data_IF_212396944852
#
_entry.id   IF_212396944852
#
_cell.length_a   1.000
_cell.length_b   1.000
_cell.length_c   1.000
_cell.angle_alpha   90.00
_cell.angle_beta   90.00
_cell.angle_gamma   90.00
#
_symmetry.space_group_name_H-M   'P 1'
#
loop_
_entity.id
_entity.type
_entity.pdbx_description
1 polymer ?
#
# COMPACT_ATOMS: atom_id res chain seq x y z
N UNK A 1 11.61 -9.75 -23.58
CA UNK A 1 11.96 -9.43 -23.08
C UNK A 1 13.21 -9.18 -22.17
N UNK A 2 14.82 -9.72 -22.91
CA UNK A 2 16.10 -9.11 -22.32
C UNK A 2 16.13 -7.41 -22.08
N UNK A 3 15.34 -6.42 -22.92
CA UNK A 3 15.32 -5.11 -22.94
C UNK A 3 14.70 -5.00 -21.37
N UNK A 4 13.41 -5.61 -21.22
CA UNK A 4 12.53 -5.29 -20.23
C UNK A 4 13.58 -5.88 -18.30
N UNK A 5 14.12 -6.92 -18.69
CA UNK A 5 14.86 -7.45 -17.24
C UNK A 5 16.29 -6.38 -17.07
N UNK A 6 16.76 -5.84 -18.30
CA UNK A 6 17.81 -4.71 -17.87
C UNK A 6 17.04 -3.47 -17.50
N UNK A 7 15.99 -2.89 -18.04
CA UNK A 7 15.93 -1.52 -17.39
C UNK A 7 14.72 -1.80 -16.17
N UNK A 8 14.39 -3.26 -15.72
CA UNK A 8 13.93 -3.57 -14.28
C UNK A 8 15.45 -3.14 -13.52
N UNK A 9 16.39 -3.85 -14.00
CA UNK A 9 17.66 -4.06 -13.21
C UNK A 9 18.33 -2.92 -12.82
N UNK A 10 17.80 -2.05 -13.94
CA UNK A 10 18.53 -0.26 -13.69
C UNK A 10 17.23 0.66 -13.34
N UNK A 11 16.32 -0.10 -13.22
CA UNK A 11 15.19 1.11 -12.38
C UNK A 11 15.62 0.67 -10.35
N UNK A 12 15.97 -1.21 -10.37
CA UNK A 12 16.25 -1.12 -9.12
C UNK A 12 17.58 -0.85 -8.32
N UNK A 13 18.83 -0.60 -9.80
CA UNK A 13 19.69 -0.22 -9.07
C UNK A 13 19.93 1.67 -8.98
N UNK A 14 19.15 2.27 -9.63
CA UNK A 14 19.20 3.71 -9.34
C UNK A 14 18.46 3.72 -7.90
N UNK A 15 17.22 2.97 -7.77
CA UNK A 15 16.99 2.67 -6.12
C UNK A 15 17.79 2.70 -5.10
N UNK A 16 18.07 1.95 -5.46
CA UNK A 16 19.19 1.18 -4.68
C UNK A 16 20.49 1.99 -4.39
N UNK A 17 21.04 2.39 -4.90
CA UNK A 17 22.03 3.58 -5.07
C UNK A 17 21.84 4.97 -4.55
N UNK A 18 20.27 4.80 -4.65
CA UNK A 18 20.10 6.72 -4.41
C UNK A 18 19.96 6.76 -2.69
N UNK A 19 19.54 5.10 -2.23
CA UNK A 19 19.34 5.36 -1.16
C UNK A 19 20.73 4.87 -0.03
N UNK A 20 21.97 4.38 -0.58
CA UNK A 20 22.66 4.10 0.08
C UNK A 20 23.88 5.35 0.13
N UNK A 21 23.55 6.41 -0.90
CA UNK A 21 24.88 7.30 -0.82
C UNK A 21 24.40 8.26 0.02
N UNK A 22 25.32 9.44 0.19
CA UNK A 22 24.83 10.51 1.64
C UNK A 22 23.70 11.47 1.28
N UNK A 23 23.11 11.35 2.35
CA UNK A 23 22.15 12.66 2.05
C UNK A 23 22.16 13.79 1.07
N UNK A 24 21.26 14.15 0.36
CA UNK A 24 21.58 15.25 -0.31
C UNK A 24 22.82 15.67 -1.09
N UNK A 25 23.47 14.87 -1.12
CA UNK A 25 25.13 15.00 -2.18
C UNK A 25 24.39 14.76 -3.45
N UNK A 26 25.32 15.43 -4.57
CA UNK A 26 25.55 15.54 -6.28
C UNK A 26 24.78 14.01 -6.27
N UNK A 27 25.69 12.79 -6.42
CA UNK A 27 25.60 11.38 -6.81
C UNK A 27 24.01 11.13 -6.33
N UNK A 28 23.19 11.42 -5.17
CA UNK A 28 22.05 11.25 -4.59
C UNK A 28 21.08 11.64 -5.74
N UNK A 29 21.34 13.05 -5.94
CA UNK A 29 20.25 13.54 -7.19
C UNK A 29 20.49 12.83 -8.65
N UNK A 30 21.48 12.79 -9.07
CA UNK A 30 21.91 11.62 -10.19
C UNK A 30 21.29 10.38 -10.38
N UNK A 31 21.20 10.02 -9.12
CA UNK A 31 20.90 8.07 -9.25
C UNK A 31 18.88 8.64 -8.89
N UNK A 32 18.59 9.50 -8.11
CA UNK A 32 17.23 9.76 -8.19
C UNK A 32 16.75 9.91 -9.68
N UNK A 33 17.48 11.18 -10.07
CA UNK A 33 16.72 11.87 -11.58
C UNK A 33 16.81 10.54 -12.45
N UNK A 34 17.86 9.32 -12.52
CA UNK A 34 18.09 7.95 -13.23
C UNK A 34 17.42 7.27 -12.91
N UNK A 35 16.29 6.82 -11.47
CA UNK A 35 15.75 6.61 -11.15
C UNK A 35 14.60 7.22 -11.30
N UNK A 36 14.30 8.52 -11.56
CA UNK A 36 12.87 8.56 -12.25
C UNK A 36 12.54 8.31 -13.93
N UNK A 37 13.67 8.97 -14.54
CA UNK A 37 13.73 8.59 -15.84
C UNK A 37 13.47 7.33 -15.95
N UNK A 38 14.14 6.34 -15.71
CA UNK A 38 13.96 4.46 -15.98
C UNK A 38 12.72 4.35 -15.38
N UNK A 39 11.93 4.80 -14.61
CA UNK A 39 10.26 4.54 -14.17
C UNK A 39 9.73 5.08 -15.11
N UNK A 40 9.75 5.92 -15.72
CA UNK A 40 9.12 6.54 -16.69
C UNK A 40 9.08 5.59 -17.90
N UNK A 41 10.22 5.32 -18.17
CA UNK A 41 10.05 4.44 -19.40
C UNK A 41 10.06 3.30 -19.05
N UNK A 42 10.24 2.25 -18.06
CA UNK A 42 9.59 1.31 -17.20
C UNK A 42 8.42 1.10 -17.67
N UNK A 43 7.37 2.31 -17.52
CA UNK A 43 5.83 2.46 -17.69
C UNK A 43 5.15 2.48 -18.63
N UNK A 44 6.24 3.08 -19.99
CA UNK A 44 5.50 3.18 -21.03
C UNK A 44 5.52 1.70 -21.68
N UNK A 45 7.12 0.60 -21.35
CA UNK A 45 7.00 -0.98 -21.71
C UNK A 45 5.77 -1.50 -20.87
N UNK A 46 5.17 -1.34 -19.81
CA UNK A 46 4.44 -2.23 -19.21
C UNK A 46 3.09 -1.47 -19.43
N UNK A 47 2.09 -2.17 -20.57
CA UNK A 47 0.67 -1.87 -20.86
C UNK A 47 0.09 -2.41 -19.57
N UNK A 48 -0.52 -0.77 -19.53
CA UNK A 48 -1.68 -0.76 -18.39
C UNK A 48 -2.99 -1.77 -17.64
N UNK A 49 -3.15 -2.49 -19.28
CA UNK A 49 -3.98 -3.68 -19.42
C UNK A 49 -4.00 -5.18 -18.60
N UNK A 50 -2.65 -5.11 -18.98
CA UNK A 50 -1.64 -6.04 -18.14
C UNK A 50 -1.87 -6.61 -16.63
N UNK A 51 -2.11 -5.25 -16.17
CA UNK A 51 -2.15 -5.19 -14.39
C UNK A 51 -3.94 -6.25 -14.12
N UNK A 52 -3.10 -6.34 -12.74
CA UNK A 52 -4.25 -7.91 -12.66
C UNK A 52 -5.83 -7.11 -12.41
N UNK A 53 -5.86 -6.05 -12.03
CA UNK A 53 -6.97 -5.31 -11.12
C UNK A 53 -7.57 -4.61 -12.59
N UNK A 54 -7.12 -4.65 -13.66
CA UNK A 54 -7.55 -3.57 -14.95
C UNK A 54 -9.05 -3.92 -15.20
N UNK A 55 -8.97 -5.00 -15.72
CA UNK A 55 -10.64 -5.75 -16.07
C UNK A 55 -11.53 -5.27 -15.01
N UNK A 56 -11.08 -5.22 -13.92
CA UNK A 56 -12.19 -5.10 -12.61
C UNK A 56 -12.59 -3.96 -12.39
N UNK A 57 -11.60 -2.84 -12.57
CA UNK A 57 -11.71 -1.62 -12.37
C UNK A 57 -12.37 -1.03 -14.24
N UNK A 58 -11.84 -1.81 -15.31
CA UNK A 58 -12.38 -1.01 -16.45
C UNK A 58 -14.03 -1.37 -16.28
N UNK A 59 -14.41 -2.37 -16.09
CA UNK A 59 -15.64 -3.17 -15.69
C UNK A 59 -16.62 -2.19 -14.77
N UNK A 60 -16.02 -2.14 -14.07
CA UNK A 60 -16.44 -1.24 -12.49
C UNK A 60 -17.72 -0.49 -12.77
N UNK A 61 -18.98 -0.82 -12.01
CA UNK A 61 -19.95 0.22 -12.09
C UNK A 61 -20.07 1.40 -10.92
N UNK A 62 -19.10 1.78 -10.55
CA UNK A 62 -18.98 2.61 -9.33
C UNK A 62 -18.58 4.01 -10.70
N UNK A 63 -18.11 4.42 -11.46
CA UNK A 63 -17.97 4.99 -12.41
C UNK A 63 -19.51 5.92 -12.41
N UNK A 64 -20.47 5.13 -12.77
CA UNK A 64 -21.57 5.63 -12.70
C UNK A 64 -22.10 7.51 -12.53
N UNK A 65 -22.75 7.94 -12.33
CA UNK A 65 -23.51 9.25 -11.06
C UNK A 65 -23.53 8.36 -9.81
N UNK A 66 -23.03 8.80 -8.49
CA UNK A 66 -23.93 8.27 -7.51
C UNK A 66 -25.50 9.30 -7.34
N UNK A 67 -26.40 8.28 -6.96
CA UNK A 67 -27.60 8.62 -6.75
C UNK A 67 -27.61 9.48 -5.56
N UNK A 68 -26.96 10.00 -4.88
CA UNK A 68 -26.67 10.98 -3.92
C UNK A 68 -25.86 10.88 -2.96
N UNK A 69 -25.38 12.28 -2.02
CA UNK A 69 -24.28 11.93 -1.14
C UNK A 69 -24.40 10.87 -0.33
N UNK A 70 -25.08 10.14 -0.24
CA UNK A 70 -24.15 8.43 1.13
C UNK A 70 -23.64 7.63 0.12
N UNK A 71 -24.64 7.72 -1.27
CA UNK A 71 -24.13 6.74 -2.55
C UNK A 71 -22.52 7.31 -2.91
N UNK A 72 -22.79 8.50 -2.77
CA UNK A 72 -21.00 8.88 -3.21
C UNK A 72 -19.84 8.64 -2.25
N UNK A 73 -20.46 8.72 -0.61
CA UNK A 73 -19.33 8.30 0.25
C UNK A 73 -19.13 6.97 0.01
N UNK A 74 -20.09 5.52 -0.32
CA UNK A 74 -19.94 4.62 -0.07
C UNK A 74 -19.28 3.92 -1.80
N UNK A 75 -19.58 4.81 -2.29
CA UNK A 75 -18.82 4.53 -3.81
C UNK A 75 -17.70 4.96 -3.95
N UNK A 76 -16.55 5.27 -3.23
CA UNK A 76 -15.07 5.70 -3.00
C UNK A 76 -15.01 6.55 -3.68
N UNK A 77 -15.28 7.92 -3.33
CA UNK A 77 -15.66 9.22 -3.68
C UNK A 77 -14.18 9.64 -4.78
N UNK A 78 -12.97 9.26 -3.94
CA UNK A 78 -11.64 9.47 -4.80
C UNK A 78 -11.46 9.14 -6.27
N UNK A 79 -12.13 7.75 -5.82
CA UNK A 79 -11.91 7.00 -7.56
C UNK A 79 -12.40 7.43 -8.38
N UNK A 80 -13.79 8.05 -8.16
CA UNK A 80 -14.80 8.63 -8.85
C UNK A 80 -14.62 10.18 -8.97
N UNK A 81 -14.15 10.74 -8.71
CA UNK A 81 -13.51 12.11 -8.70
C UNK A 81 -12.11 12.47 -9.42
N UNK A 82 -11.52 11.52 -9.88
CA UNK A 82 -10.54 11.39 -10.52
C UNK A 82 -11.09 10.79 -12.00
N UNK A 83 -11.45 9.80 -11.69
CA UNK A 83 -12.51 9.47 -13.17
C UNK A 83 -13.28 10.65 -13.96
N UNK A 84 -13.92 11.15 -12.82
CA UNK A 84 -14.44 12.34 -13.95
C UNK A 84 -13.78 13.91 -14.20
N UNK A 85 -12.71 14.00 -13.58
CA UNK A 85 -11.68 14.69 -13.70
C UNK A 85 -11.26 14.71 -15.18
N UNK A 86 -10.31 13.18 -15.50
CA UNK A 86 -9.85 12.98 -16.69
C UNK A 86 -11.29 12.66 -18.18
N UNK A 87 -11.98 12.30 -17.45
CA UNK A 87 -13.74 12.01 -18.82
C UNK A 87 -14.27 13.64 -18.84
N UNK A 88 -13.72 14.71 -18.32
CA UNK A 88 -14.22 16.05 -18.67
C UNK A 88 -12.94 16.50 -19.79
N UNK A 89 -12.04 15.60 -19.61
CA UNK A 89 -10.64 16.29 -20.70
C UNK A 89 -10.76 15.09 -21.82
N UNK A 90 -10.96 14.17 -21.54
CA UNK A 90 -10.87 12.66 -22.81
C UNK A 90 -12.04 12.41 -23.37
N UNK A 91 -12.18 11.52 -24.26
CA UNK A 91 -13.66 10.96 -24.72
C UNK A 91 -13.30 10.02 -24.29
N UNK A 92 -12.64 8.87 -24.79
CA UNK A 92 -12.29 7.72 -25.15
C UNK A 92 -12.13 6.45 -23.29
N UNK A 93 -12.85 6.21 -23.02
CA UNK A 93 -12.66 5.63 -22.10
C UNK A 93 -11.42 4.39 -21.51
N UNK A 94 -10.55 3.70 -22.41
CA UNK A 94 -9.53 3.33 -22.67
C UNK A 94 -8.47 4.52 -22.10
N UNK A 95 -8.70 5.88 -22.88
CA UNK A 95 -7.36 6.97 -22.57
C UNK A 95 -7.62 7.60 -21.34
N UNK A 96 -9.16 7.74 -20.47
CA UNK A 96 -9.33 7.97 -19.54
C UNK A 96 -8.26 6.98 -18.57
N UNK A 97 -8.57 5.60 -18.63
CA UNK A 97 -7.84 5.11 -18.08
C UNK A 97 -6.30 4.84 -17.89
N UNK A 98 -6.47 4.91 -19.17
CA UNK A 98 -4.44 5.38 -18.96
C UNK A 98 -4.10 5.99 -18.14
N UNK A 99 -4.88 7.45 -18.32
CA UNK A 99 -4.90 8.62 -18.02
C UNK A 99 -4.64 8.74 -15.94
N UNK A 100 -5.77 7.55 -15.87
CA UNK A 100 -5.83 7.42 -14.23
C UNK A 100 -4.62 6.30 -13.62
N UNK A 101 -4.07 5.41 -14.63
CA UNK A 101 -3.11 4.57 -14.26
C UNK A 101 -1.57 5.57 -14.29
N UNK A 102 -1.42 6.35 -14.74
CA UNK A 102 -0.10 7.28 -15.29
C UNK A 102 -0.52 8.27 -13.88
N UNK A 103 -1.53 8.59 -13.68
CA UNK A 103 -1.65 9.54 -12.46
C UNK A 103 -1.34 8.81 -11.20
N UNK A 104 -1.80 7.68 -11.18
CA UNK A 104 -1.39 7.24 -9.66
C UNK A 104 0.19 6.40 -9.77
N UNK A 105 0.79 6.58 -10.89
CA UNK A 105 2.37 5.84 -11.24
C UNK A 105 2.61 6.80 -10.85
N UNK A 106 2.53 8.45 -10.99
CA UNK A 106 3.12 9.52 -11.07
C UNK A 106 3.34 9.77 -9.58
N UNK A 107 2.21 9.51 -8.44
CA UNK A 107 1.87 9.75 -7.18
C UNK A 107 2.91 8.51 -6.43
N UNK A 108 3.03 7.77 -7.12
CA UNK A 108 3.64 6.07 -6.08
C UNK A 108 5.15 6.33 -6.71
N UNK A 109 5.25 6.67 -8.04
CA UNK A 109 6.69 7.45 -7.70
C UNK A 109 7.10 8.64 -7.22
N UNK A 110 6.64 9.18 -6.85
CA UNK A 110 6.64 10.75 -5.99
C UNK A 110 7.11 10.34 -4.90
N UNK A 111 5.94 9.33 -4.12
CA UNK A 111 6.52 8.57 -2.54
C UNK A 111 7.31 8.12 -2.67
N UNK A 112 8.01 7.06 -3.37
CA UNK A 112 9.35 6.51 -3.75
C UNK A 112 10.38 7.24 -3.49
N UNK A 113 10.16 8.18 -4.30
CA UNK A 113 11.48 9.36 -4.49
C UNK A 113 11.22 9.86 -2.68
N UNK A 114 10.33 10.55 -2.37
CA UNK A 114 10.03 11.02 -0.98
C UNK A 114 10.52 10.36 0.37
N UNK A 115 10.68 8.62 -0.27
CA UNK A 115 11.49 7.59 1.14
C UNK A 115 12.72 7.82 0.84
N UNK A 116 13.53 8.01 -0.55
CA UNK A 116 14.87 8.04 -0.80
C UNK A 116 15.39 9.10 0.19
N UNK A 117 14.96 10.18 0.67
CA UNK A 117 15.03 11.24 0.92
C UNK A 117 15.07 11.40 2.95
N UNK A 118 14.40 10.09 2.98
CA UNK A 118 13.93 10.18 4.29
C UNK A 118 15.75 9.74 5.46
N UNK A 119 16.51 10.26 5.93
CA UNK A 119 17.84 9.92 6.48
C UNK A 119 17.58 9.35 7.43
N UNK A 120 16.42 9.53 8.30
CA UNK A 120 16.24 8.64 9.53
C UNK A 120 15.89 7.18 9.28
N UNK A 121 15.37 6.46 7.95
CA UNK A 121 15.11 5.35 7.54
C UNK A 121 16.51 4.63 6.88
N UNK A 122 16.78 3.52 7.55
CA UNK A 122 17.97 2.61 6.98
C UNK A 122 17.68 2.44 5.64
N UNK A 123 18.42 2.05 4.65
CA UNK A 123 18.36 1.67 3.46
C UNK A 123 17.97 0.19 3.00
N UNK A 124 18.03 -0.71 3.48
CA UNK A 124 17.50 -1.49 3.65
C UNK A 124 15.66 -1.64 3.20
N UNK A 125 15.30 -0.93 4.39
CA UNK A 125 14.08 -0.60 4.63
C UNK A 125 13.25 -0.38 3.62
N UNK A 126 14.00 0.67 3.20
CA UNK A 126 13.68 1.76 2.09
C UNK A 126 13.27 0.56 0.66
N UNK A 127 14.55 0.00 0.49
CA UNK A 127 14.71 -0.79 -0.67
C UNK A 127 13.30 -2.46 -0.29
N UNK A 128 13.12 -2.34 0.76
CA UNK A 128 12.52 -3.79 1.15
C UNK A 128 11.46 -3.32 0.76
N UNK A 129 10.69 -1.96 1.04
CA UNK A 129 9.57 -1.40 0.78
C UNK A 129 9.11 -0.75 -0.74
N UNK A 130 10.57 -0.90 -1.66
CA UNK A 130 10.23 -0.36 -2.86
C UNK A 130 9.96 -1.96 -3.89
N UNK A 131 10.80 -3.18 -3.02
CA UNK A 131 10.76 -3.78 -3.96
C UNK A 131 9.31 -4.67 -4.06
N UNK A 132 8.54 -4.72 -2.78
CA UNK A 132 7.08 -5.24 -2.50
C UNK A 132 6.04 -4.36 -3.16
N UNK A 133 6.55 -2.95 -2.92
CA UNK A 133 5.19 -2.27 -3.52
C UNK A 133 5.35 -1.50 -4.25
N UNK A 134 6.41 -1.29 -5.02
CA UNK A 134 6.50 -0.23 -6.33
C UNK A 134 5.84 -0.47 -7.63
N UNK A 135 5.71 -1.97 -7.76
CA UNK A 135 4.94 -2.71 -9.31
C UNK A 135 3.02 -2.39 -8.39
N UNK A 136 3.00 -2.96 -7.36
CA UNK A 136 1.37 -2.90 -6.77
C UNK A 136 0.99 -0.99 -6.91
N UNK A 137 1.67 -0.77 -6.33
CA UNK A 137 0.97 0.81 -6.00
C UNK A 137 1.27 1.56 -7.57
N UNK A 138 2.42 1.42 -7.76
CA UNK A 138 2.39 1.98 -9.76
C UNK A 138 2.02 1.90 -10.57
N UNK A 139 1.42 0.61 -10.64
CA UNK A 139 0.75 -0.26 -11.58
C UNK A 139 -0.44 -1.36 -11.36
N UNK A 140 -0.78 -1.31 -10.58
CA UNK A 140 -1.82 -1.60 -10.24
C UNK A 140 -3.01 -1.05 -9.25
N UNK A 141 -2.91 -0.80 -7.73
CA UNK A 141 -3.79 -0.49 -7.39
C UNK A 141 -4.06 1.35 -7.48
N UNK A 142 -4.81 1.56 -8.35
CA UNK A 142 -5.60 2.97 -8.57
C UNK A 142 -6.78 3.31 -7.29
N UNK A 143 -7.62 2.22 -6.38
CA UNK A 143 -8.15 2.54 -5.30
C UNK A 143 -7.54 2.60 -4.20
N UNK A 144 -6.34 1.91 -3.68
CA UNK A 144 -5.94 1.98 -2.27
C UNK A 144 -4.61 2.76 -2.41
N UNK A 145 -3.67 2.44 -3.32
CA UNK A 145 -2.44 2.82 -3.19
C UNK A 145 -2.02 4.07 -2.72
N UNK A 146 -3.05 5.20 -2.77
CA UNK A 146 -3.41 6.49 -2.42
C UNK A 146 -3.19 6.81 -0.24
N UNK A 147 -4.51 5.82 -0.38
CA UNK A 147 -4.28 5.30 0.84
C UNK A 147 -3.55 4.87 1.70
N UNK A 148 -2.78 3.86 1.22
CA UNK A 148 -1.92 3.45 1.67
C UNK A 148 -0.35 4.15 2.18
N UNK A 149 -0.24 4.85 0.73
CA UNK A 149 0.87 6.01 0.75
C UNK A 149 0.73 7.29 2.20
N UNK A 150 -0.81 7.73 1.99
CA UNK A 150 -0.92 8.43 3.04
C UNK A 150 -0.44 8.21 4.39
N UNK A 151 -0.99 6.81 4.52
CA UNK A 151 -0.73 6.36 6.18
C UNK A 151 0.91 5.68 6.11
N UNK A 152 1.54 5.37 5.19
CA UNK A 152 3.24 5.33 5.47
C UNK A 152 3.56 6.77 5.66
N UNK A 153 3.18 7.88 5.16
CA UNK A 153 3.35 8.96 5.81
C UNK A 153 3.38 9.67 6.83
N UNK A 154 1.61 9.44 7.31
CA UNK A 154 1.18 9.47 8.75
C UNK A 154 2.32 8.58 9.81
N UNK A 155 2.86 7.16 9.51
CA UNK A 155 3.32 6.60 11.03
C UNK A 155 4.64 7.26 10.49
N UNK A 156 5.44 7.34 9.80
CA UNK A 156 6.27 8.29 9.41
C UNK A 156 6.38 9.27 10.66
N UNK A 157 5.86 10.39 9.65
CA UNK A 157 5.65 11.69 10.84
C UNK A 157 5.20 11.26 12.29
N UNK A 158 4.26 10.50 12.45
CA UNK A 158 3.88 10.56 13.75
C UNK A 158 5.03 9.40 14.81
N UNK A 159 6.06 9.37 14.37
CA UNK A 159 6.64 8.02 15.11
C UNK A 159 8.10 10.01 15.36
N UNK A 160 7.67 10.68 15.23
CA UNK A 160 9.07 11.62 15.21
C UNK A 160 8.23 12.63 15.74
N UNK A 161 7.07 12.30 16.39
CA UNK A 161 5.88 13.29 16.99
C UNK A 161 5.37 14.00 16.48
N UNK A 162 5.60 14.26 14.82
CA UNK A 162 5.09 15.20 13.84
C UNK A 162 3.46 15.20 13.52
N UNK A 163 3.30 16.06 13.44
CA UNK A 163 1.05 15.45 13.19
C UNK A 163 1.25 15.87 11.74
N UNK A 164 0.17 14.85 10.94
CA UNK A 164 0.30 14.71 9.74
C UNK A 164 -1.29 14.40 9.59
N UNK A 165 -2.30 15.91 9.37
CA UNK A 165 -3.40 15.41 10.05
C UNK A 165 -4.35 14.99 8.08
N UNK A 166 -3.55 14.79 6.82
CA UNK A 166 -3.99 14.44 5.71
C UNK A 166 -4.66 13.23 5.68
N UNK A 167 -3.97 12.30 6.65
CA UNK A 167 -4.51 10.71 7.13
C UNK A 167 -5.85 10.92 7.19
N UNK A 168 -6.40 11.54 7.38
CA UNK A 168 -7.76 12.13 7.85
C UNK A 168 -8.98 11.78 6.52
N UNK A 169 -8.23 12.22 4.96
CA UNK A 169 -8.86 11.87 4.18
C UNK A 169 -8.73 10.87 3.85
N UNK A 170 -7.75 9.78 4.31
CA UNK A 170 -8.04 8.46 3.63
C UNK A 170 -9.46 7.64 3.87
N UNK A 171 -10.42 7.66 4.38
CA UNK A 171 -11.77 6.76 4.46
C UNK A 171 -12.56 7.21 2.96
N UNK A 172 -11.99 9.09 2.86
CA UNK A 172 -12.90 8.74 1.28
C UNK A 172 -11.95 8.53 0.19
N UNK A 173 -11.02 8.20 0.04
CA UNK A 173 -10.15 7.04 -0.33
C UNK A 173 -10.52 6.01 -0.87
N UNK A 174 -10.32 5.08 0.41
CA UNK A 174 -10.93 3.78 0.58
C UNK A 174 -11.60 3.35 2.17
N UNK A 175 -12.84 3.03 1.52
CA UNK A 175 -13.72 2.79 3.07
C UNK A 175 -12.83 2.18 4.17
N UNK A 176 -12.10 1.12 3.75
CA UNK A 176 -11.54 -0.01 4.55
C UNK A 176 -9.94 0.46 5.48
N UNK A 177 -9.56 2.02 5.17
CA UNK A 177 -8.58 2.40 5.71
C UNK A 177 -9.26 3.25 6.70
N UNK A 178 -10.68 3.27 7.05
CA UNK A 178 -11.40 3.59 8.39
C UNK A 178 -10.83 2.77 9.72
N UNK A 179 -10.15 1.91 9.67
CA UNK A 179 -10.23 0.38 10.29
C UNK A 179 -8.80 1.20 10.82
N UNK A 180 -7.92 1.56 10.14
CA UNK A 180 -6.68 2.00 10.79
C UNK A 180 -6.76 3.58 10.84
N UNK A 181 -7.37 4.46 10.82
CA UNK A 181 -7.30 5.74 11.30
C UNK A 181 -7.77 5.28 12.57
N UNK A 182 -8.36 4.63 12.93
CA UNK A 182 -8.10 4.29 14.32
C UNK A 182 -6.79 5.14 15.48
N UNK A 183 -5.70 4.49 14.74
CA UNK A 183 -4.41 4.76 15.06
C UNK A 183 -3.65 6.32 14.89
N UNK A 184 -4.80 7.35 14.30
CA UNK A 184 -4.24 8.64 14.67
C UNK A 184 -4.63 8.96 15.94
N UNK A 185 -5.46 8.02 16.87
CA UNK A 185 -5.86 8.15 18.28
C UNK A 185 -4.53 7.40 19.52
N UNK A 186 -3.82 6.90 19.11
CA UNK A 186 -2.44 6.32 19.78
C UNK A 186 -1.85 6.98 21.30
N UNK A 187 -1.92 8.35 20.63
CA UNK A 187 -1.75 8.91 22.04
C UNK A 187 -2.98 9.20 23.37
N UNK A 188 -4.55 8.66 23.26
CA UNK A 188 -5.23 9.10 24.01
C UNK A 188 -4.53 7.80 24.93
N UNK A 189 -4.81 8.39 26.56
CA UNK A 189 -4.83 7.25 28.00
C UNK A 189 -5.77 5.94 27.29
N UNK A 190 -7.08 6.01 27.17
CA UNK A 190 -7.88 5.07 27.10
C UNK A 190 -8.02 4.33 25.76
N UNK A 191 -7.04 4.88 24.82
CA UNK A 191 -6.77 4.09 23.51
C UNK A 191 -7.16 2.69 23.40
N UNK A 192 -6.08 1.63 24.02
CA UNK A 192 -6.62 0.11 24.10
C UNK A 192 -7.98 -0.21 24.27
N UNK A 193 -8.38 0.68 25.26
CA UNK A 193 -9.65 0.61 26.14
C UNK A 193 -10.86 0.85 24.71
N UNK A 194 -10.76 1.99 24.36
CA UNK A 194 -11.30 2.39 23.02
C UNK A 194 -11.17 1.44 21.56
N UNK A 195 -10.21 0.71 21.49
CA UNK A 195 -10.04 -0.22 20.39
C UNK A 195 -10.50 -1.78 20.76
N UNK A 196 -10.90 -1.57 22.13
CA UNK A 196 -12.01 -2.72 22.36
C UNK A 196 -13.42 -2.75 22.24
N UNK A 197 -13.33 -1.76 22.46
CA UNK A 197 -15.17 -1.35 22.53
C UNK A 197 -15.19 -0.88 21.02
N UNK A 198 -14.58 -0.54 20.02
CA UNK A 198 -14.95 -0.44 18.31
C UNK A 198 -15.61 -1.60 17.62
N UNK A 199 -15.57 -2.26 18.10
CA UNK A 199 -15.98 -3.53 17.78
C UNK A 199 -17.41 -3.59 17.95
N UNK A 200 -18.08 -3.25 19.36
CA UNK A 200 -19.26 -3.16 20.03
C UNK A 200 -20.04 -1.89 19.14
N UNK A 201 -19.23 -0.81 19.11
CA UNK A 201 -19.81 0.34 19.04
C UNK A 201 -20.21 0.17 17.59
N UNK A 202 -19.28 -0.39 16.75
CA UNK A 202 -19.58 -0.32 14.78
C UNK A 202 -20.77 -1.20 14.69
N UNK A 203 -21.06 -2.30 15.74
CA UNK A 203 -22.20 -3.54 15.62
C UNK A 203 -23.28 -2.42 15.91
N UNK A 204 -23.07 -1.72 17.26
CA UNK A 204 -24.33 -1.16 17.50
C UNK A 204 -24.86 -0.02 16.36
N UNK A 205 -23.34 0.54 16.22
CA UNK A 205 -24.28 1.31 14.97
C UNK A 205 -25.12 1.09 13.68
N UNK A 206 -24.09 -0.01 13.27
CA UNK A 206 -24.91 -1.06 12.07
C UNK A 206 -26.24 -1.27 12.45
N UNK A 207 -26.99 -2.03 13.26
CA UNK A 207 -28.35 -2.36 14.02
C UNK A 207 -28.74 -1.11 14.17
N UNK A 208 -28.60 0.46 14.12
CA UNK A 208 -29.57 1.62 14.20
C UNK A 208 -29.57 1.74 12.64
N UNK A 209 -28.47 1.70 11.92
CA UNK A 209 -28.55 1.89 10.42
C UNK A 209 -28.69 1.31 9.45
N UNK A 210 -29.03 -0.53 9.55
CA UNK A 210 -29.14 -1.27 8.89
C UNK A 210 -30.72 -0.83 8.03
N UNK A 211 -31.78 -0.58 8.53
CA UNK A 211 -32.74 -0.32 7.71
C UNK A 211 -32.01 1.08 6.58
N UNK A 212 -32.21 2.11 6.90
CA UNK A 212 -31.05 3.27 6.11
C UNK A 212 -30.34 2.42 4.59
N UNK A 213 -29.65 1.47 5.90
CA UNK A 213 -28.45 0.99 4.25
C UNK A 213 -29.11 0.27 3.04
N UNK A 214 -30.18 -0.38 3.80
CA UNK A 214 -30.72 -1.27 2.82
C UNK A 214 -31.29 -1.13 1.69
N UNK A 215 -31.85 0.46 1.70
CA UNK A 215 -32.26 1.04 0.95
C UNK A 215 -31.39 1.43 -0.72
N UNK A 216 -30.26 1.60 0.28
CA UNK A 216 -29.01 2.16 -0.75
C UNK A 216 -28.05 0.87 -1.85
N UNK A 217 -28.48 0.78 -2.78
CA UNK A 217 -27.94 -0.28 -4.00
C UNK A 217 -26.28 -0.51 -3.73
N UNK A 218 -25.86 0.54 -3.79
CA UNK A 218 -23.94 0.57 -3.09
C UNK A 218 -23.93 0.14 -2.37
N UNK A 219 -25.02 -0.36 -1.39
CA UNK A 219 -24.20 -1.28 -0.09
C UNK A 219 -24.80 -2.33 0.03
N UNK A 220 -25.33 -2.92 -1.34
CA UNK A 220 -25.73 -4.37 -1.71
C UNK A 220 -24.23 -4.87 -2.00
N UNK A 221 -23.12 -3.92 -3.00
CA UNK A 221 -21.83 -4.47 -3.28
C UNK A 221 -21.09 -4.50 -2.05
N UNK A 222 -21.30 -4.01 -0.75
CA UNK A 222 -20.57 -4.25 0.23
C UNK A 222 -21.37 -5.51 1.37
N UNK A 223 -22.89 -5.59 1.50
CA UNK A 223 -22.65 -6.86 1.61
C UNK A 223 -22.31 -8.23 1.42
N UNK A 224 -22.60 -7.89 -0.28
CA UNK A 224 -22.26 -9.60 -1.07
C UNK A 224 -20.33 -9.90 -0.76
N UNK A 225 -19.52 -9.03 -0.65
CA UNK A 225 -18.28 -9.08 -0.72
C UNK A 225 -18.40 -9.52 1.11
N UNK A 226 -19.11 -8.76 2.01
CA UNK A 226 -18.93 -9.03 3.22
C UNK A 226 -19.32 -11.03 3.27
N UNK A 227 -20.50 -10.98 2.44
CA UNK A 227 -20.70 -12.62 2.37
C UNK A 227 -20.12 -13.48 1.69
N UNK A 228 -19.27 -13.01 0.27
CA UNK A 228 -18.40 -13.58 -0.08
C UNK A 228 -17.01 -14.35 1.03
N UNK A 229 -16.35 -12.96 1.73
CA UNK A 229 -15.92 -13.17 2.55
C UNK A 229 -16.08 -14.30 3.88
N UNK A 230 -16.82 -13.98 4.41
CA UNK A 230 -17.72 -14.95 5.38
C UNK A 230 -18.50 -16.37 5.21
N UNK A 231 -18.55 -16.65 3.92
CA UNK A 231 -18.68 -17.99 3.54
C UNK A 231 -17.67 -18.92 3.60
N UNK A 232 -16.31 -19.01 4.70
CA UNK A 232 -15.82 -19.92 4.86
C UNK A 232 -14.68 -19.47 3.97
N UNK A 233 -13.03 -20.23 4.37
CA UNK A 233 -12.07 -20.23 3.85
C UNK A 233 -11.75 -20.86 2.32
N UNK A 234 -11.65 -19.78 1.40
CA UNK A 234 -11.06 -20.27 0.31
C UNK A 234 -9.55 -21.23 0.72
N UNK A 235 -9.51 -22.59 -0.15
CA UNK A 235 -7.97 -23.06 0.22
C UNK A 235 -7.09 -22.37 0.48
N UNK A 236 -6.66 -22.29 1.89
CA UNK A 236 -5.47 -21.06 1.93
C UNK A 236 -4.57 -21.17 1.22
N UNK A 237 -4.05 -21.12 0.11
CA UNK A 237 -2.91 -20.83 -0.60
C UNK A 237 -1.99 -20.53 0.06
N UNK A 238 -1.37 -21.88 0.35
CA UNK A 238 0.65 -21.90 0.67
C UNK A 238 1.35 -20.65 0.95
N UNK A 239 1.26 -19.79 0.19
CA UNK A 239 2.01 -18.23 -0.53
C UNK A 239 1.20 -17.67 0.97
N UNK A 240 -0.33 -17.57 1.47
CA UNK A 240 -0.64 -16.65 2.81
C UNK A 240 0.08 -16.98 3.66
N UNK A 241 0.00 -17.99 4.01
CA UNK A 241 0.19 -19.08 4.94
C UNK A 241 2.10 -18.40 5.06
N UNK A 242 2.76 -19.25 4.22
CA UNK A 242 4.21 -18.33 4.20
C UNK A 242 4.59 -16.57 4.51
N UNK A 243 3.36 -15.80 3.60
CA UNK A 243 3.38 -14.25 3.91
C UNK A 243 3.06 -14.17 5.76
N UNK A 244 2.20 -14.97 6.27
CA UNK A 244 2.07 -14.28 7.53
C UNK A 244 3.21 -14.61 8.08
N UNK A 245 3.65 -15.98 7.78
CA UNK A 245 4.68 -16.81 8.99
C UNK A 245 5.74 -15.53 8.99
N UNK A 246 6.52 -14.81 7.45
CA UNK A 246 7.19 -14.08 7.23
C UNK A 246 7.01 -12.34 7.96
N UNK A 247 5.41 -12.05 8.35
CA UNK A 247 5.38 -11.14 8.55
C UNK A 247 5.82 -11.11 10.30
N UNK A 248 5.04 -12.14 10.87
CA UNK A 248 5.06 -12.63 12.31
C UNK A 248 6.39 -12.50 12.85
N UNK A 249 7.47 -13.14 11.76
CA UNK A 249 8.45 -12.92 11.92
C UNK A 249 9.66 -12.10 12.18
N UNK A 250 9.24 -10.93 11.03
CA UNK A 250 9.75 -9.55 10.74
C UNK A 250 9.45 -8.91 12.26
N UNK A 251 8.13 -9.17 12.89
CA UNK A 251 7.46 -8.26 14.04
C UNK A 251 7.98 -9.38 15.44
N UNK A 252 8.30 -10.65 15.36
CA UNK A 252 9.17 -11.36 16.32
C UNK A 252 10.37 -10.98 16.91
N UNK A 253 10.84 -10.60 15.66
CA UNK A 253 12.31 -10.18 15.30
C UNK A 253 12.41 -8.03 16.08
N UNK A 254 11.44 -7.74 15.47
CA UNK A 254 11.09 -6.37 16.28
C UNK A 254 11.29 -6.54 17.64
N UNK A 255 10.86 -7.51 18.33
CA UNK A 255 10.85 -7.67 19.68
C UNK A 255 12.10 -8.13 20.17
N UNK A 256 12.44 -8.86 19.38
CA UNK A 256 14.02 -9.53 19.95
C UNK A 256 15.04 -8.50 20.00
N UNK A 257 14.84 -7.45 18.77
CA UNK A 257 15.90 -6.51 18.66
C UNK A 257 15.95 -5.21 19.83
N UNK A 258 14.67 -5.07 19.61
CA UNK A 258 13.43 -3.20 19.97
C UNK A 258 13.05 -3.51 21.20
N UNK A 259 12.14 -4.88 21.87
CA UNK A 259 11.72 -5.41 23.46
C UNK A 259 10.57 -4.10 23.03
N UNK A 260 10.40 -3.18 24.95
CA UNK A 260 9.65 -2.59 25.13
C UNK A 260 9.18 -1.47 23.75
N UNK A 261 9.72 -1.11 23.16
CA UNK A 261 9.67 0.31 21.82
C UNK A 261 8.56 -0.66 20.79
N UNK A 262 8.68 -1.86 20.47
CA UNK A 262 7.52 -2.28 19.95
C UNK A 262 6.15 -3.05 20.39
N UNK A 263 5.94 -2.46 21.89
CA UNK A 263 4.68 -2.08 22.33
C UNK A 263 4.21 -0.61 22.13
N UNK A 264 4.90 -0.04 21.19
CA UNK A 264 4.15 1.46 20.26
C UNK A 264 2.51 0.97 19.84
N UNK A 265 1.66 1.92 20.48
CA UNK A 265 0.26 1.47 20.31
C UNK A 265 -0.24 1.65 18.61
N UNK A 266 0.67 2.29 17.84
CA UNK A 266 0.47 1.77 16.49
C UNK A 266 0.49 0.33 15.89
N UNK A 267 2.34 0.02 16.33
CA UNK A 267 3.05 -1.18 16.09
C UNK A 267 1.62 -2.61 16.44
N UNK A 268 1.31 -2.26 17.60
CA UNK A 268 0.63 -3.12 18.42
C UNK A 268 -1.00 -3.09 17.44
N UNK A 269 -1.45 -2.00 17.41
CA UNK A 269 -2.92 -2.42 16.67
C UNK A 269 -2.70 -2.62 15.02
N UNK A 270 -1.53 -2.27 14.71
CA UNK A 270 -1.58 -2.84 13.00
C UNK A 270 -1.20 -4.33 13.07
N UNK A 271 -0.33 -4.80 14.60
CA UNK A 271 -0.03 -6.37 14.47
C UNK A 271 -1.64 -7.17 14.33
N UNK A 272 -2.09 -6.48 15.65
CA UNK A 272 -3.78 -7.28 15.51
C UNK A 272 -4.76 -7.19 15.48
N UNK A 273 -4.95 -6.17 14.10
CA UNK A 273 -5.66 -6.00 13.00
C UNK A 273 -5.28 -7.08 12.14
N UNK A 274 -3.39 -7.08 11.57
CA UNK A 274 -3.49 -8.30 10.71
C UNK A 274 -3.48 -9.49 10.98
N UNK A 275 -3.56 -10.00 12.41
CA UNK A 275 -3.89 -11.25 12.97
C UNK A 275 -5.12 -11.77 12.82
N UNK A 276 -6.21 -10.98 13.26
CA UNK A 276 -7.65 -10.87 13.31
C UNK A 276 -8.29 -10.73 11.75
N UNK A 277 -7.56 -10.44 11.09
CA UNK A 277 -7.89 -10.06 9.78
C UNK A 277 -7.66 -11.48 9.00
N UNK A 278 -6.33 -12.03 9.39
CA UNK A 278 -5.79 -13.22 8.37
C UNK A 278 -6.59 -14.89 8.90
N UNK A 279 -6.96 -14.34 10.44
CA UNK A 279 -7.91 -16.00 11.07
C UNK A 279 -9.54 -15.51 10.53
N UNK A 280 -9.62 -14.07 10.20
CA UNK A 280 -11.01 -14.52 9.33
C UNK A 280 -10.75 -14.75 8.14
N UNK A 281 -10.25 -13.78 7.45
CA UNK A 281 -9.71 -14.14 5.68
C UNK A 281 -8.51 -14.00 4.98
N UNK A 282 -7.50 -14.66 4.52
CA UNK A 282 -6.27 -14.47 4.56
C UNK A 282 -5.86 -13.36 3.50
N UNK A 283 -6.87 -13.21 2.17
CA UNK A 283 -6.83 -12.51 1.25
C UNK A 283 -7.48 -10.81 2.03
N UNK A 284 -8.26 -10.80 3.06
CA UNK A 284 -8.27 -9.61 3.49
C UNK A 284 -6.80 -9.06 4.55
N UNK A 285 -5.85 -10.01 4.87
CA UNK A 285 -5.08 -9.91 5.53
C UNK A 285 -3.74 -9.27 4.82
N UNK A 286 -3.58 -10.48 3.52
CA UNK A 286 -2.67 -9.67 2.78
C UNK A 286 -2.96 -8.41 2.50
N UNK A 287 -4.18 -8.07 1.90
CA UNK A 287 -4.49 -6.24 1.62
C UNK A 287 -4.09 -5.49 2.96
N UNK A 288 -4.06 -5.96 4.16
CA UNK A 288 -4.03 -4.91 5.14
C UNK A 288 -2.18 -5.34 5.51
N UNK A 289 -1.42 -6.05 5.19
CA UNK A 289 -0.05 -5.97 5.17
C UNK A 289 0.61 -4.90 5.01
N UNK A 290 0.00 -4.43 3.85
CA UNK A 290 0.90 -2.64 3.64
C UNK A 290 1.14 -1.65 4.99
N UNK A 291 -0.51 -2.02 5.60
CA UNK A 291 -0.23 -0.85 7.04
C UNK A 291 0.82 -1.55 7.76
N UNK A 292 0.57 -2.84 8.19
CA UNK A 292 2.03 -3.30 8.86
C UNK A 292 3.34 -3.27 8.42
N UNK A 293 3.62 -3.44 7.48
CA UNK A 293 4.97 -3.55 6.74
C UNK A 293 5.53 -1.87 6.80
N UNK A 294 4.59 -0.90 6.63
CA UNK A 294 4.77 0.71 6.77
C UNK A 294 4.70 0.65 8.05
N UNK A 295 4.06 0.34 9.34
CA UNK A 295 4.06 0.88 10.97
C UNK A 295 5.45 0.21 11.05
N UNK A 296 6.06 -0.85 10.65
CA UNK A 296 6.87 -2.02 11.48
C UNK A 296 8.01 -1.32 10.61
N UNK A 297 8.66 -1.31 9.48
CA UNK A 297 9.39 -0.86 8.28
C UNK A 297 9.86 0.87 8.48
N UNK A 298 9.06 1.50 8.77
CA UNK A 298 9.28 3.18 9.47
C UNK A 298 9.30 3.53 10.52
N UNK A 299 9.06 2.43 11.64
CA UNK A 299 9.55 3.27 12.60
C UNK A 299 11.17 3.08 13.49
N UNK A 300 11.34 4.43 13.75
CA UNK A 300 12.38 5.10 13.97
C UNK A 300 12.84 4.00 15.03
N UNK A 301 13.29 3.32 14.83
CA UNK A 301 14.13 2.04 16.07
C UNK A 301 15.70 2.47 16.17
N UNK A 302 15.67 3.24 17.36
CA UNK A 302 17.03 3.89 17.74
C UNK A 302 18.39 3.84 16.70
N UNK A 303 18.78 4.48 16.13
CA UNK A 303 20.01 4.37 15.31
C UNK A 303 21.08 3.45 15.95
N UNK A 304 20.85 1.89 15.50
CA UNK A 304 21.92 1.42 15.28
C UNK A 304 22.86 1.92 14.02
N UNK A 305 23.38 3.18 14.56
CA UNK A 305 24.20 3.66 13.68
C UNK A 305 25.69 3.24 13.44
N UNK A 306 25.65 2.46 12.98
CA UNK A 306 27.26 2.05 12.84
C UNK A 306 27.88 0.55 13.40
N UNK A 307 26.38 -0.24 13.65
CA UNK A 307 26.43 -1.97 13.67
C UNK A 307 27.14 -2.00 12.46
N UNK A 308 28.04 -3.00 12.17
CA UNK A 308 28.63 -3.80 10.78
C UNK A 308 27.41 -4.13 10.26
N UNK A 309 26.67 -5.20 11.35
CA UNK A 309 25.64 -5.37 10.85
C UNK A 309 24.47 -4.83 10.13
N UNK A 310 24.28 -3.99 10.40
CA UNK A 310 23.28 -2.81 9.46
C UNK A 310 23.86 -2.77 8.32
N UNK A 311 24.78 -2.10 8.22
CA UNK A 311 25.94 -1.75 7.00
C UNK A 311 25.86 -2.97 5.88
N UNK A 312 26.17 -4.20 6.50
CA UNK A 312 26.40 -5.58 5.75
C UNK A 312 24.03 -5.63 5.10
N UNK A 313 23.47 -5.88 5.94
CA UNK A 313 22.10 -6.04 5.32
C UNK A 313 21.98 -4.77 4.29
N UNK A 314 22.55 -3.56 4.50
CA UNK A 314 21.99 -2.63 3.96
C UNK A 314 22.43 -2.62 2.19
N UNK A 315 23.85 -3.83 2.03
CA UNK A 315 24.65 -4.07 1.06
C UNK A 315 23.82 -5.28 0.65
N UNK A 316 23.85 -5.83 1.30
CA UNK A 316 23.27 -7.42 0.75
C UNK A 316 21.83 -7.49 0.40
N UNK A 317 21.32 -5.88 0.61
CA UNK A 317 19.67 -5.96 0.03
C UNK A 317 19.41 -5.75 -1.30
N UNK A 318 20.89 -5.94 -2.67
CA UNK A 318 20.93 -5.78 -3.80
C UNK A 318 20.26 -7.35 -4.13
N UNK A 319 20.25 -8.27 -3.08
CA UNK A 319 20.33 -10.03 -3.30
C UNK A 319 18.08 -9.71 -3.18
N UNK A 320 17.43 -8.57 -3.01
CA UNK A 320 15.92 -8.71 -3.71
C UNK A 320 16.18 -8.40 -5.10
N UNK A 321 16.90 -7.94 -5.91
CA UNK A 321 16.13 -7.85 -7.55
C UNK A 321 15.28 -8.67 -7.91
N UNK A 322 15.97 -10.39 -7.39
CA UNK A 322 14.81 -11.32 -8.01
C UNK A 322 13.25 -11.21 -7.57
N UNK A 323 13.43 -10.62 -6.36
CA UNK A 323 11.52 -10.57 -5.58
C UNK A 323 11.24 -9.37 -6.40
N UNK A 324 12.16 -8.28 -6.69
CA UNK A 324 11.58 -6.98 -7.27
C UNK A 324 10.85 -7.69 -8.92
N UNK A 325 11.62 -8.41 -9.39
CA UNK A 325 11.14 -8.79 -10.72
C UNK A 325 9.68 -10.07 -10.59
N UNK A 326 9.76 -10.60 -10.03
CA UNK A 326 8.74 -11.76 -9.14
C UNK A 326 8.00 -10.94 -9.05
N UNK A 327 7.89 -9.52 -8.45
CA UNK A 327 6.31 -8.61 -7.72
C UNK A 327 5.87 -8.06 -8.92
N UNK A 328 6.96 -8.00 -10.00
CA UNK A 328 5.93 -7.60 -11.51
C UNK A 328 5.30 -9.09 -12.20
N UNK A 329 5.53 -10.24 -11.64
CA UNK A 329 4.44 -11.00 -12.60
C UNK A 329 3.79 -10.99 -11.61
N UNK A 330 4.15 -11.08 -10.43
CA UNK A 330 2.78 -11.22 -9.65
C UNK A 330 1.60 -10.27 -10.05
N UNK A 331 1.67 -9.06 -10.18
CA UNK A 331 1.34 -8.22 -10.18
C UNK A 331 0.12 -7.81 -11.76
N UNK A 332 1.02 -8.40 -12.90
CA UNK A 332 0.44 -8.65 -14.07
C UNK A 332 -0.06 -10.19 -14.46
N UNK A 333 -0.47 -10.45 -15.62
CA UNK A 333 -1.09 -11.10 -16.72
C UNK A 333 0.41 -12.02 -17.23
N UNK A 334 0.84 -12.74 -16.57
CA UNK A 334 2.08 -13.36 -17.54
C UNK A 334 1.78 -13.76 -19.00
N UNK A 335 0.70 -14.73 -19.19
CA UNK A 335 0.05 -15.49 -20.71
C UNK A 335 0.30 -14.40 -21.70
N UNK A 336 0.75 -12.93 -21.20
CA UNK A 336 0.70 -11.97 -22.31
C UNK A 336 1.77 -11.08 -22.50
N UNK A 337 2.91 -11.45 -21.72
CA UNK A 337 4.38 -11.05 -22.10
C UNK A 337 5.15 -12.07 -22.74
N UNK A 338 4.41 -13.27 -23.41
CA UNK A 338 5.15 -13.87 -24.23
C UNK A 338 4.62 -13.45 -25.59
N UNK A 339 3.79 -12.69 -25.53
CA UNK A 339 3.32 -11.93 -27.19
C UNK A 339 4.29 -10.81 -27.37
N UNK A 340 5.29 -10.35 -26.60
CA UNK A 340 6.51 -9.79 -26.84
C UNK A 340 7.75 -10.83 -27.18
N UNK A 341 7.56 -12.32 -27.54
CA UNK A 341 8.40 -12.63 -27.89
C UNK A 341 8.55 -12.34 -29.30
#
# INVERSE_FOLDING_TARGET
MIALLLLLLFTYLSFYFACLVKPRSKKMFIFVGVFIVSSLVLRTMIKFELSNDYFLYYNFEIFHQPSGFLSYLINEPYLFAVYSFFNCLLEDKTTVFSAMFWFNFLLSTAFFVWLIFRNDIEAWKKILLFVVHYFLFGYVLLRNGPSYILFAVFFHYTFRDQKFNWVLLTPFMHISSSLMLITYLHKWKHYFKMLLALPIIAFLFYLILKHFLSEIVAFDSIRSKVEIYSQGMPLIGFMHILFFLCIAGLVGLGFIIYKRKMLHPILVTTFIFYCVTFFINPIVAHRFSPYLLFALLLFPFDKIKNDKAVLTINRLSVLLFPMFVYFLYQTHRVATFEDFL
#
